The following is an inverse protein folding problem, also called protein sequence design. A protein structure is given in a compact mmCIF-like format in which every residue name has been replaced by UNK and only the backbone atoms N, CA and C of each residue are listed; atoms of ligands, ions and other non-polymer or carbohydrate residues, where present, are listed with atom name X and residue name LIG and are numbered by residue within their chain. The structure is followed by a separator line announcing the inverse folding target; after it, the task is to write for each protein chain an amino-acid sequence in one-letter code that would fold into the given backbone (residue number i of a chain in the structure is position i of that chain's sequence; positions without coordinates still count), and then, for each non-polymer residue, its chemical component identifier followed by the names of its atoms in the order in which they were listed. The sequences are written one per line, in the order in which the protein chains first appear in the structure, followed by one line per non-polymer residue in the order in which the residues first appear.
data_IF_318739233771
#
_entry.id   IF_318739233771
#
_cell.length_a   1.000
_cell.length_b   1.000
_cell.length_c   1.000
_cell.angle_alpha   90.00
_cell.angle_beta   90.00
_cell.angle_gamma   90.00
#
_symmetry.space_group_name_H-M   'P 1'
#
loop_
_entity.id
_entity.type
_entity.pdbx_description
1 polymer ?
#
# COMPACT_ATOMS: atom_id res chain seq x y z
N UNK A 1 -9.69 0.33 -23.04
CA UNK A 1 -8.82 1.64 -22.66
C UNK A 1 -7.66 1.38 -22.76
N UNK A 2 -7.32 2.87 -23.05
CA UNK A 2 -5.45 2.72 -22.99
C UNK A 2 -4.75 3.08 -21.55
N UNK A 3 -3.75 2.47 -21.29
CA UNK A 3 -3.36 2.19 -20.02
C UNK A 3 -2.95 4.28 -19.81
N UNK A 4 -2.63 5.23 -20.26
CA UNK A 4 -3.34 6.76 -20.27
C UNK A 4 -4.14 7.30 -19.68
N UNK A 5 -5.23 6.39 -20.94
CA UNK A 5 -6.61 6.69 -19.57
C UNK A 5 -6.93 6.25 -18.22
N UNK A 6 -7.05 5.25 -18.09
CA UNK A 6 -6.74 4.10 -17.05
C UNK A 6 -5.73 4.92 -15.80
N UNK A 7 -4.47 5.26 -16.13
CA UNK A 7 -4.14 6.68 -14.85
C UNK A 7 -4.67 7.50 -14.63
N UNK A 8 -5.33 8.24 -15.54
CA UNK A 8 -5.77 9.30 -15.25
C UNK A 8 -7.48 9.47 -14.89
N UNK A 9 -7.75 8.16 -14.74
CA UNK A 9 -8.83 7.96 -14.14
C UNK A 9 -8.59 7.27 -12.41
N UNK A 10 -7.46 6.91 -12.16
CA UNK A 10 -7.06 6.24 -10.75
C UNK A 10 -6.39 7.44 -10.50
N UNK A 11 -5.65 8.01 -10.87
CA UNK A 11 -4.58 9.08 -9.77
C UNK A 11 -5.57 9.60 -9.30
N UNK A 12 -6.54 10.32 -9.47
CA UNK A 12 -7.43 11.20 -8.80
C UNK A 12 -7.87 10.67 -7.25
N UNK A 13 -7.75 9.08 -7.02
CA UNK A 13 -8.44 8.47 -5.97
C UNK A 13 -7.13 8.98 -5.03
N UNK A 14 -6.01 9.03 -5.12
CA UNK A 14 -4.64 9.10 -4.09
C UNK A 14 -4.87 10.63 -3.54
N UNK A 15 -4.57 11.27 -5.01
CA UNK A 15 -4.66 12.63 -5.02
C UNK A 15 -5.64 13.38 -4.23
N UNK A 16 -7.22 12.92 -4.64
CA UNK A 16 -8.00 14.08 -4.10
C UNK A 16 -8.22 13.36 -2.47
N UNK A 17 -8.02 12.04 -2.36
CA UNK A 17 -8.18 11.13 -1.25
C UNK A 17 -7.75 11.58 0.31
N UNK A 18 -6.00 12.06 -0.68
CA UNK A 18 -5.43 12.21 0.61
C UNK A 18 -5.44 13.70 1.32
N UNK A 19 -5.60 14.66 0.22
CA UNK A 19 -6.96 15.90 1.13
C UNK A 19 -7.51 15.79 1.56
N UNK A 20 -8.61 14.58 1.90
CA UNK A 20 -9.58 14.45 2.73
C UNK A 20 -9.37 13.66 3.55
N UNK A 21 -8.50 12.96 3.65
CA UNK A 21 -7.67 12.00 4.44
C UNK A 21 -7.19 13.02 5.31
N UNK A 22 -6.56 14.27 5.60
CA UNK A 22 -5.97 15.16 6.22
C UNK A 22 -7.22 16.18 6.64
N UNK A 23 -7.99 15.87 6.02
CA UNK A 23 -9.42 17.51 6.56
C UNK A 23 -10.09 16.32 7.18
N UNK A 24 -10.46 15.43 7.66
CA UNK A 24 -11.42 14.68 8.53
C UNK A 24 -10.10 14.59 9.55
N UNK A 25 -8.56 13.77 9.40
CA UNK A 25 -7.82 13.72 10.77
C UNK A 25 -7.53 15.25 11.38
N UNK A 26 -7.96 16.18 11.07
CA UNK A 26 -8.01 17.84 11.35
C UNK A 26 -9.12 17.82 12.14
N UNK A 27 -10.28 17.53 11.49
CA UNK A 27 -11.50 17.54 12.21
C UNK A 27 -11.48 16.80 13.29
N UNK A 28 -11.23 15.36 13.32
CA UNK A 28 -11.05 14.51 14.33
C UNK A 28 -10.69 15.00 15.52
N UNK A 29 -9.73 15.93 15.54
CA UNK A 29 -8.96 16.71 16.71
C UNK A 29 -9.70 17.56 17.16
N UNK A 30 -10.23 18.32 16.28
CA UNK A 30 -11.04 19.53 16.43
C UNK A 30 -12.46 19.14 17.31
N UNK A 31 -12.89 18.02 17.18
CA UNK A 31 -14.17 17.42 17.40
C UNK A 31 -13.83 16.44 18.14
N UNK A 32 -12.38 16.50 19.05
CA UNK A 32 -12.40 15.14 19.47
C UNK A 32 -13.24 13.58 19.68
N UNK A 33 -12.92 13.13 18.24
CA UNK A 33 -13.64 12.27 17.66
C UNK A 33 -13.12 10.94 17.40
N UNK A 34 -13.27 9.66 18.45
CA UNK A 34 -12.32 8.83 18.87
C UNK A 34 -12.44 7.73 16.56
N UNK A 35 -13.95 8.18 16.35
CA UNK A 35 -14.59 7.51 15.18
C UNK A 35 -14.00 8.46 14.05
N UNK A 36 -13.69 9.65 13.66
CA UNK A 36 -13.45 10.10 12.70
C UNK A 36 -11.51 10.22 12.86
N UNK A 37 -11.09 9.83 13.79
CA UNK A 37 -9.53 9.42 13.70
C UNK A 37 -9.56 8.11 13.19
N UNK A 38 -10.39 7.01 13.64
CA UNK A 38 -10.12 5.86 13.04
C UNK A 38 -10.78 5.69 11.50
N UNK A 39 -11.89 6.37 10.80
CA UNK A 39 -11.89 7.04 9.63
C UNK A 39 -10.81 7.08 8.86
N UNK A 40 -10.23 8.41 9.65
CA UNK A 40 -9.12 8.75 8.54
C UNK A 40 -8.27 8.35 8.35
N UNK A 41 -7.67 7.14 9.09
CA UNK A 41 -6.27 5.68 9.53
C UNK A 41 -7.07 4.83 8.32
N UNK A 42 -8.47 4.38 8.53
CA UNK A 42 -8.78 3.72 7.18
C UNK A 42 -8.83 4.39 6.13
N UNK A 43 -9.14 5.68 5.84
CA UNK A 43 -9.01 5.88 4.22
C UNK A 43 -7.56 6.10 3.98
N UNK A 44 -6.56 6.72 4.96
CA UNK A 44 -4.67 6.75 4.50
C UNK A 44 -4.67 5.26 4.27
N UNK A 45 -5.15 4.14 4.90
CA UNK A 45 -4.55 2.77 4.47
C UNK A 45 -5.01 2.24 3.07
N UNK A 46 -6.41 2.63 3.14
CA UNK A 46 -7.05 2.58 1.54
C UNK A 46 -6.08 2.96 0.41
N UNK A 47 -6.13 4.49 0.75
CA UNK A 47 -5.47 5.37 -0.09
C UNK A 47 -3.80 4.91 -0.98
N UNK A 48 -3.19 4.59 0.20
CA UNK A 48 -2.19 3.75 -0.03
C UNK A 48 -2.05 2.22 -0.93
N UNK A 49 -3.30 1.42 -0.87
CA UNK A 49 -3.56 0.26 -1.68
C UNK A 49 -3.59 0.90 -3.20
N UNK A 50 -4.38 2.57 -2.66
CA UNK A 50 -4.84 2.53 -4.29
C UNK A 50 -3.95 3.19 -4.79
N UNK A 51 -2.84 3.73 -4.39
CA UNK A 51 -1.82 4.40 -4.91
C UNK A 51 -1.01 3.46 -5.82
N UNK A 52 -0.87 2.21 -5.66
CA UNK A 52 -0.10 1.21 -5.67
C UNK A 52 -0.28 1.05 -7.59
N UNK A 53 -1.89 0.57 -8.19
CA UNK A 53 -2.52 0.76 -9.57
C UNK A 53 -2.20 1.89 -9.81
N UNK A 54 -2.02 3.09 -9.39
CA UNK A 54 -2.38 4.68 -10.19
C UNK A 54 -0.76 4.46 -10.42
N UNK A 55 0.53 4.09 -9.65
CA UNK A 55 1.48 3.93 -10.21
C UNK A 55 2.10 3.51 -11.36
N UNK A 56 1.57 2.08 -11.06
CA UNK A 56 1.89 1.27 -11.75
C UNK A 56 1.15 1.63 -13.67
N UNK A 57 0.06 2.55 -13.21
CA UNK A 57 -0.19 2.31 -15.15
C UNK A 57 0.00 4.03 -15.04
N UNK A 58 0.94 4.82 -14.34
CA UNK A 58 1.63 5.45 -14.47
C UNK A 58 2.79 5.26 -15.44
N UNK A 59 3.80 4.44 -14.67
CA UNK A 59 4.68 3.85 -16.10
C UNK A 59 4.40 3.21 -17.18
N UNK A 60 2.90 2.77 -17.31
CA UNK A 60 2.46 2.07 -18.98
C UNK A 60 1.73 3.20 -19.04
N UNK A 61 1.38 4.47 -19.40
CA UNK A 61 1.19 5.12 -19.66
C UNK A 61 2.45 5.80 -20.33
N UNK A 62 3.83 6.56 -19.95
CA UNK A 62 4.84 6.69 -20.26
C UNK A 62 5.24 5.92 -21.64
N UNK A 63 5.29 4.63 -21.30
CA UNK A 63 6.10 3.68 -22.62
C UNK A 63 4.86 3.90 -23.71
N UNK A 64 3.47 4.23 -23.22
CA UNK A 64 2.45 4.74 -24.66
C UNK A 64 2.29 6.27 -25.12
N UNK A 65 3.25 6.82 -24.33
CA UNK A 65 3.68 8.39 -24.87
C UNK A 65 4.87 8.67 -25.28
N UNK A 66 6.35 7.49 -25.10
CA UNK A 66 7.75 7.26 -25.19
C UNK A 66 7.75 8.37 -26.81
N UNK A 67 7.14 7.59 -27.77
CA UNK A 67 6.55 7.95 -29.40
C UNK A 67 5.89 9.01 -29.57
N UNK A 68 5.11 9.62 -28.56
CA UNK A 68 4.30 10.97 -28.94
C UNK A 68 5.17 12.47 -29.45
N UNK A 69 5.15 12.96 -30.71
CA UNK A 69 5.87 14.18 -31.13
C UNK A 69 5.78 15.48 -29.89
N UNK A 70 4.50 15.72 -29.55
CA UNK A 70 4.37 16.53 -28.52
C UNK A 70 4.36 17.14 -27.06
N UNK A 71 4.64 15.49 -26.53
CA UNK A 71 5.41 15.52 -25.14
C UNK A 71 6.65 15.16 -25.19
N UNK A 72 7.46 16.29 -23.64
CA UNK A 72 8.69 16.06 -23.94
C UNK A 72 9.03 14.67 -22.43
N UNK A 73 10.18 13.97 -22.95
CA UNK A 73 10.44 13.35 -22.02
C UNK A 73 11.06 14.09 -20.62
N UNK A 74 11.71 14.71 -20.60
CA UNK A 74 12.37 15.90 -19.55
C UNK A 74 10.66 15.95 -18.68
N UNK A 75 9.71 16.41 -19.06
CA UNK A 75 8.46 16.43 -18.53
C UNK A 75 7.86 15.46 -17.84
N UNK A 76 8.16 13.96 -18.49
CA UNK A 76 7.54 12.45 -18.14
C UNK A 76 8.26 12.31 -16.98
N UNK A 77 9.80 12.10 -17.10
CA UNK A 77 10.68 12.56 -15.83
C UNK A 77 10.64 12.84 -14.76
N UNK A 78 10.09 13.92 -14.47
CA UNK A 78 10.06 15.18 -14.07
C UNK A 78 8.69 14.52 -13.19
N UNK A 79 7.73 14.39 -13.86
CA UNK A 79 6.38 14.13 -13.13
C UNK A 79 6.86 12.68 -12.87
N UNK A 80 7.51 11.74 -13.58
CA UNK A 80 7.90 10.07 -12.62
C UNK A 80 8.64 10.43 -11.37
N UNK A 81 9.32 11.06 -11.48
CA UNK A 81 10.16 11.42 -10.12
C UNK A 81 9.27 12.06 -8.93
N UNK A 82 8.39 13.18 -9.22
CA UNK A 82 7.62 13.28 -7.98
C UNK A 82 6.61 12.32 -7.62
N UNK A 83 6.08 12.06 -8.62
CA UNK A 83 5.13 10.41 -8.46
C UNK A 83 5.91 9.46 -7.60
N UNK A 84 7.14 8.63 -7.48
CA UNK A 84 8.06 8.30 -6.94
C UNK A 84 7.76 8.59 -5.61
N UNK A 85 8.23 10.08 -5.64
CA UNK A 85 8.57 10.31 -3.93
C UNK A 85 6.98 10.39 -3.31
N UNK A 86 5.88 11.09 -3.73
CA UNK A 86 4.89 10.77 -3.49
C UNK A 86 4.22 10.05 -3.58
N UNK A 87 4.13 8.52 -3.76
CA UNK A 87 4.07 6.90 -4.10
C UNK A 87 4.51 6.50 -2.49
N UNK A 88 5.86 6.62 -2.31
CA UNK A 88 6.89 6.08 -1.18
C UNK A 88 6.10 6.93 0.28
N UNK A 89 6.33 7.83 -0.25
CA UNK A 89 5.08 8.69 1.58
C UNK A 89 4.09 8.28 1.67
N UNK A 90 3.14 7.97 0.44
CA UNK A 90 1.74 7.38 0.92
C UNK A 90 1.93 6.19 1.19
N UNK A 91 2.50 5.10 1.31
CA UNK A 91 2.86 3.93 1.60
C UNK A 91 3.09 3.99 3.02
N UNK A 92 3.99 5.00 3.24
CA UNK A 92 4.64 5.12 4.70
C UNK A 92 3.69 5.69 5.53
N UNK A 93 3.29 6.37 5.07
CA UNK A 93 0.87 7.36 5.78
C UNK A 93 0.46 6.49 6.12
N UNK A 94 0.11 5.21 4.81
CA UNK A 94 -0.57 3.96 5.06
C UNK A 94 0.05 3.09 5.63
N UNK A 95 1.22 2.58 5.73
CA UNK A 95 1.57 2.04 7.12
C UNK A 95 1.38 2.01 8.39
N UNK A 96 1.98 3.78 8.49
CA UNK A 96 1.33 4.18 9.89
C UNK A 96 -0.05 4.54 10.32
N UNK A 97 -0.52 4.51 9.04
CA UNK A 97 -2.22 4.69 9.58
C UNK A 97 -2.85 3.43 9.96
N UNK A 98 -2.16 2.34 9.21
CA UNK A 98 -2.86 0.66 9.47
C UNK A 98 -1.99 0.39 10.74
N UNK A 99 -0.98 0.91 11.24
CA UNK A 99 -0.51 0.49 12.37
C UNK A 99 -1.23 1.41 13.75
N UNK A 100 -1.54 2.34 13.20
CA UNK A 100 -2.60 3.15 14.12
C UNK A 100 -3.99 2.39 14.57
N UNK A 101 -4.45 1.46 13.07
CA UNK A 101 -5.84 0.91 13.39
C UNK A 101 -5.51 -0.22 13.67
N UNK A 102 -4.14 -0.87 13.55
CA UNK A 102 -4.17 -1.69 14.40
C UNK A 102 -4.03 -1.85 15.96
N UNK A 103 -3.79 -0.86 16.76
CA UNK A 103 -3.98 -0.21 17.85
C UNK A 103 -5.35 0.37 18.46
N UNK A 104 -5.88 0.74 17.77
CA UNK A 104 -7.90 1.16 17.79
C UNK A 104 -8.17 -0.41 18.00
N UNK A 105 -7.63 -1.57 17.61
CA UNK A 105 -8.18 -2.82 17.91
C UNK A 105 -8.93 -3.01 19.69
N UNK A 106 -9.79 -3.00 20.04
CA UNK A 106 -10.19 -3.24 20.92
C UNK A 106 -10.24 -4.66 21.81
N UNK A 107 -9.82 -5.68 20.98
CA UNK A 107 -9.98 -7.19 21.20
C UNK A 107 -8.52 -7.62 22.28
N UNK A 108 -7.64 -6.21 22.09
CA UNK A 108 -6.55 -6.26 22.97
C UNK A 108 -6.38 -5.51 24.36
N UNK A 109 -6.67 -6.23 25.30
CA UNK A 109 -6.99 -5.65 26.93
C UNK A 109 -5.15 -5.86 27.32
N UNK A 110 -4.31 -4.91 27.51
CA UNK A 110 -3.27 -4.82 27.61
C UNK A 110 -2.24 -3.24 27.77
N UNK A 111 -1.28 -3.32 28.20
CA UNK A 111 -0.39 -2.25 28.47
C UNK A 111 0.22 -1.73 27.44
N UNK A 112 0.84 -2.51 26.18
CA UNK A 112 0.88 -1.92 24.72
C UNK A 112 -0.10 -1.73 23.57
N UNK A 113 -1.68 -2.14 24.43
CA UNK A 113 -2.88 -1.48 23.32
C UNK A 113 -3.83 -1.24 23.73
N UNK A 114 -3.77 -0.04 24.44
CA UNK A 114 -4.71 1.44 24.17
C UNK A 114 -4.65 2.01 23.23
N UNK A 115 -5.67 2.60 22.51
CA UNK A 115 -5.64 3.93 21.43
C UNK A 115 -4.66 4.22 21.41
N UNK A 116 -4.61 4.39 19.93
CA UNK A 116 -3.25 4.77 19.59
C UNK A 116 -2.45 5.57 20.14
N UNK A 117 -1.25 5.51 20.20
CA UNK A 117 -0.71 6.69 21.20
C UNK A 117 -0.53 7.79 20.47
N UNK A 118 -0.52 9.30 21.23
CA UNK A 118 -0.59 10.37 21.01
C UNK A 118 0.89 10.56 19.55
N UNK A 119 1.81 10.21 19.93
CA UNK A 119 3.05 9.64 19.44
C UNK A 119 2.67 9.13 17.30
N UNK A 120 1.83 8.65 17.34
CA UNK A 120 1.35 7.70 16.33
C UNK A 120 0.17 9.00 15.61
N UNK A 121 -0.75 9.34 15.75
CA UNK A 121 -1.68 10.16 15.51
C UNK A 121 -0.57 11.29 15.00
N UNK A 122 0.54 12.09 16.09
CA UNK A 122 0.71 13.01 15.18
C UNK A 122 2.01 12.96 14.10
N UNK A 123 2.69 11.48 14.48
CA UNK A 123 3.10 10.81 13.12
C UNK A 123 2.38 10.82 11.82
N UNK A 124 1.44 10.11 11.80
CA UNK A 124 0.46 10.28 10.61
C UNK A 124 -0.29 11.65 10.33
N UNK A 125 -0.67 12.46 11.38
CA UNK A 125 -0.29 13.46 10.82
C UNK A 125 0.50 14.38 10.22
N UNK A 126 1.83 14.47 10.58
CA UNK A 126 2.99 14.70 9.80
C UNK A 126 3.02 14.29 9.12
N UNK A 127 3.16 13.03 8.49
CA UNK A 127 3.29 12.02 6.99
C UNK A 127 2.21 12.01 6.53
N UNK A 128 1.23 12.67 6.52
CA UNK A 128 0.00 13.14 5.67
C UNK A 128 0.08 14.55 4.99
N UNK A 129 0.33 15.48 6.27
CA UNK A 129 0.75 16.96 5.43
C UNK A 129 1.55 16.55 4.64
N UNK A 130 2.57 16.27 4.75
CA UNK A 130 4.46 15.83 3.41
C UNK A 130 3.11 15.54 2.13
N UNK A 131 3.10 14.29 2.67
CA UNK A 131 2.14 13.03 1.39
C UNK A 131 1.20 14.24 0.37
N UNK A 132 0.63 14.81 1.07
CA UNK A 132 -0.49 16.35 0.52
C UNK A 132 0.45 17.19 -0.32
N UNK A 133 1.38 17.60 0.44
CA UNK A 133 2.52 19.06 -0.54
C UNK A 133 3.03 17.39 -1.70
N UNK A 134 3.16 16.37 -1.86
CA UNK A 134 3.98 15.68 -2.71
C UNK A 134 2.88 15.53 -3.71
N UNK A 135 1.63 15.22 -3.49
CA UNK A 135 0.52 14.78 -4.18
C UNK A 135 0.22 15.76 -5.31
N UNK A 136 0.56 17.20 -4.64
CA UNK A 136 0.13 18.50 -5.32
C UNK A 136 0.90 18.63 -6.37
N UNK A 137 2.60 18.08 -5.96
CA UNK A 137 3.49 18.32 -7.19
C UNK A 137 3.52 17.45 -8.33
N UNK A 138 2.95 15.90 -7.45
CA UNK A 138 3.02 15.03 -8.73
C UNK A 138 1.75 15.29 -9.59
N UNK A 139 0.82 16.14 -8.94
CA UNK A 139 -0.57 16.19 -9.80
C UNK A 139 -0.04 17.65 -10.58
N UNK A 140 0.66 18.49 -9.93
CA UNK A 140 0.56 20.17 -10.64
C UNK A 140 1.77 19.17 -12.23
N UNK A 141 2.70 18.87 -11.67
CA UNK A 141 3.35 17.71 -12.70
C UNK A 141 2.75 17.39 -13.69
N UNK A 142 2.11 15.85 -13.69
CA UNK A 142 1.73 15.47 -14.61
C UNK A 142 0.61 16.21 -15.10
N UNK A 143 0.18 17.22 -14.48
CA UNK A 143 -1.07 17.97 -15.58
C UNK A 143 -0.11 19.19 -16.90
N UNK A 144 1.12 19.40 -16.53
CA UNK A 144 2.09 19.81 -17.81
C UNK A 144 2.36 18.99 -18.46
N UNK A 145 1.90 17.55 -18.63
CA UNK A 145 2.49 16.90 -19.47
C UNK A 145 1.73 17.11 -21.01
N UNK A 146 0.58 17.33 -20.61
CA UNK A 146 -0.99 17.63 -21.95
C UNK A 146 -0.98 18.78 -22.02
N UNK A 147 -0.73 19.77 -20.72
CA UNK A 147 -1.15 21.13 -20.53
C UNK A 147 0.28 22.05 -21.06
N UNK A 148 1.19 22.06 -22.17
CA UNK A 148 2.07 22.51 -22.70
C UNK A 148 1.81 24.42 -22.36
N UNK A 149 0.41 25.13 -22.07
CA UNK A 149 0.22 26.25 -21.98
C UNK A 149 0.22 26.53 -20.13
N UNK A 150 -0.07 26.16 -19.81
CA UNK A 150 0.52 25.98 -18.17
C UNK A 150 2.06 26.06 -18.17
N UNK A 151 2.70 25.60 -19.05
CA UNK A 151 4.67 25.42 -18.78
C UNK A 151 4.89 26.84 -19.23
N UNK A 152 4.51 27.59 -18.12
CA UNK A 152 5.50 29.30 -17.95
C UNK A 152 6.90 28.88 -18.35
N UNK A 153 8.04 29.33 -17.76
CA UNK A 153 9.44 29.07 -17.74
C UNK A 153 9.54 27.46 -17.38
N UNK A 154 10.25 26.28 -18.25
CA UNK A 154 10.44 25.45 -17.19
C UNK A 154 11.45 24.94 -16.47
N UNK A 155 10.50 25.41 -15.13
CA UNK A 155 11.12 25.21 -13.91
C UNK A 155 10.50 23.78 -13.21
N UNK A 156 11.57 22.62 -13.67
CA UNK A 156 11.62 21.21 -13.08
C UNK A 156 11.07 21.69 -11.59
N UNK A 157 10.50 20.69 -11.18
CA UNK A 157 10.48 20.84 -9.56
C UNK A 157 11.28 19.97 -8.99
N UNK A 158 11.68 20.72 -7.81
CA UNK A 158 13.09 20.12 -6.78
C UNK A 158 12.65 18.70 -6.66
N UNK A 159 11.87 18.25 -6.39
CA UNK A 159 11.21 16.82 -5.86
C UNK A 159 11.06 16.18 -6.97
N UNK A 160 10.57 16.39 -8.29
CA UNK A 160 10.78 15.83 -9.60
C UNK A 160 12.52 15.48 -9.94
N UNK A 161 13.35 16.24 -9.41
CA UNK A 161 14.51 16.13 -10.11
C UNK A 161 15.52 15.25 -8.66
N UNK A 162 14.68 15.44 -7.90
CA UNK A 162 15.05 14.43 -6.61
C UNK A 162 14.88 12.74 -7.10
N UNK A 163 13.68 12.79 -7.51
CA UNK A 163 12.74 11.52 -7.50
C UNK A 163 13.42 10.75 -8.77
N UNK A 164 13.89 11.79 -10.00
CA UNK A 164 14.48 11.23 -11.43
C UNK A 164 15.46 10.65 -11.04
N UNK A 165 16.23 11.04 -10.29
CA UNK A 165 17.66 11.07 -10.10
C UNK A 165 18.15 10.15 -8.81
N UNK A 166 16.83 9.39 -8.52
CA UNK A 166 16.89 8.05 -7.69
C UNK A 166 16.53 7.07 -8.60
N UNK A 167 15.67 6.85 -9.63
CA UNK A 167 15.49 5.45 -10.22
C UNK A 167 16.97 5.13 -11.20
N UNK A 168 17.34 5.42 -11.41
CA UNK A 168 18.65 5.03 -12.15
C UNK A 168 19.57 4.09 -10.99
N UNK A 169 19.63 5.17 -9.78
CA UNK A 169 20.69 4.72 -8.62
C UNK A 169 19.95 3.48 -7.78
N UNK A 170 18.25 2.89 -8.29
CA UNK A 170 17.71 2.25 -7.35
C UNK A 170 18.50 0.97 -8.61
N UNK A 171 17.68 1.29 -9.47
CA UNK A 171 17.96 0.28 -10.99
C UNK A 171 19.25 0.05 -10.67
N UNK A 172 20.42 0.63 -10.71
CA UNK A 172 21.55 -0.23 -10.97
C UNK A 172 22.02 -1.17 -9.49
N UNK A 173 21.70 -0.75 -8.39
CA UNK A 173 22.02 -1.37 -6.82
C UNK A 173 21.49 -2.53 -7.35
N UNK A 174 20.15 -3.07 -7.49
CA UNK A 174 19.13 -4.09 -7.67
C UNK A 174 19.86 -5.05 -8.86
N UNK A 175 20.68 -4.27 -9.90
CA UNK A 175 20.57 -5.20 -11.21
C UNK A 175 22.43 -5.35 -11.65
N UNK A 176 22.79 -4.31 -11.14
CA UNK A 176 24.25 -4.86 -11.62
C UNK A 176 25.15 -4.22 -10.59
N UNK A 177 24.88 -3.52 -9.22
CA UNK A 177 25.68 -3.41 -8.14
C UNK A 177 26.70 -4.50 -7.64
N UNK A 178 25.92 -5.88 -7.94
CA UNK A 178 26.35 -7.13 -7.30
C UNK A 178 25.37 -8.12 -7.36
N UNK A 179 25.83 -9.42 -7.77
CA UNK A 179 25.13 -10.70 -8.16
C UNK A 179 24.29 -10.81 -6.99
N UNK A 180 24.71 -10.34 -5.73
CA UNK A 180 24.07 -11.19 -4.47
C UNK A 180 22.82 -10.11 -3.82
N UNK A 181 22.69 -8.91 -4.66
CA UNK A 181 21.55 -8.26 -4.42
C UNK A 181 20.28 -8.76 -4.25
N UNK A 182 20.06 -9.02 -5.74
CA UNK A 182 18.61 -9.77 -6.10
C UNK A 182 17.96 -10.93 -5.09
N UNK A 183 18.93 -12.05 -4.93
CA UNK A 183 18.69 -13.13 -4.57
C UNK A 183 18.70 -12.68 -2.47
N UNK A 184 19.02 -12.03 -2.34
CA UNK A 184 19.26 -10.95 -1.00
C UNK A 184 17.95 -10.20 -1.01
N UNK A 185 17.39 -10.31 -1.63
CA UNK A 185 16.06 -9.06 -1.56
C UNK A 185 14.53 -10.29 -2.46
N UNK A 186 15.18 -11.65 -2.65
CA UNK A 186 14.16 -12.69 -2.60
C UNK A 186 14.03 -12.90 -1.37
N UNK A 187 15.37 -13.47 -0.89
CA UNK A 187 15.30 -14.19 0.57
C UNK A 187 14.47 -13.22 2.01
N UNK A 188 14.99 -11.67 1.67
CA UNK A 188 13.89 -10.89 2.57
C UNK A 188 12.56 -11.29 1.97
N UNK A 189 11.87 -10.84 1.17
CA UNK A 189 10.25 -11.10 0.09
C UNK A 189 10.38 -12.09 1.10
N UNK A 190 10.66 -13.49 1.08
CA UNK A 190 10.16 -14.50 1.71
C UNK A 190 10.17 -14.57 3.06
N UNK A 191 11.02 -14.27 3.89
CA UNK A 191 11.03 -13.95 5.14
C UNK A 191 9.40 -12.94 5.56
N UNK A 192 9.26 -11.73 5.00
CA UNK A 192 8.33 -11.22 5.30
C UNK A 192 6.95 -11.98 4.68
N UNK A 193 6.65 -12.48 3.48
CA UNK A 193 5.82 -13.60 3.68
C UNK A 193 5.26 -14.21 4.68
N UNK A 194 6.46 -15.23 4.97
CA UNK A 194 6.39 -15.69 6.38
C UNK A 194 6.13 -15.11 7.53
N UNK A 195 6.46 -13.70 7.55
CA UNK A 195 5.68 -13.37 9.05
C UNK A 195 4.39 -12.80 8.71
N UNK A 196 3.97 -12.47 7.60
CA UNK A 196 2.67 -11.76 7.14
C UNK A 196 1.72 -13.37 7.17
N UNK A 197 1.79 -14.13 6.71
CA UNK A 197 1.29 -15.06 6.45
C UNK A 197 1.27 -16.30 7.88
N UNK A 198 2.32 -16.46 8.67
CA UNK A 198 2.38 -16.76 10.10
C UNK A 198 1.63 -16.58 10.97
N UNK A 199 1.41 -15.12 10.90
CA UNK A 199 0.46 -14.16 11.85
C UNK A 199 -0.71 -14.40 11.49
N UNK A 200 -1.23 -13.71 10.46
CA UNK A 200 -2.88 -14.05 10.02
C UNK A 200 -3.18 -15.04 9.89
N UNK A 201 -2.69 -16.02 9.04
CA UNK A 201 -3.17 -17.44 9.02
C UNK A 201 -3.46 -17.92 10.35
N UNK A 202 -1.92 -18.27 11.75
CA UNK A 202 -3.08 -18.85 12.89
C UNK A 202 -4.07 -18.22 12.75
N UNK A 203 -4.31 -16.61 13.22
CA UNK A 203 -5.44 -16.13 13.44
C UNK A 203 -6.75 -16.19 12.33
N UNK A 204 -6.65 -16.28 11.42
CA UNK A 204 -7.63 -16.72 10.37
C UNK A 204 -7.87 -18.66 10.50
N UNK A 205 -7.07 -19.34 10.69
CA UNK A 205 -7.45 -20.86 11.02
C UNK A 205 -8.09 -20.50 12.50
N UNK A 206 -7.89 -19.95 13.46
CA UNK A 206 -8.75 -19.39 15.22
C UNK A 206 -9.78 -19.41 14.36
N UNK A 207 -9.85 -18.28 13.68
CA UNK A 207 -11.91 -18.04 13.54
C UNK A 207 -12.33 -19.00 12.69
N UNK A 208 -11.60 -19.92 11.94
CA UNK A 208 -12.43 -20.96 11.02
C UNK A 208 -13.10 -22.09 12.18
N UNK A 209 -12.18 -22.39 13.05
CA UNK A 209 -12.26 -23.00 14.19
C UNK A 209 -11.37 -24.14 14.17
N UNK A 210 -10.55 -24.38 13.89
CA UNK A 210 -9.38 -24.92 14.30
C UNK A 210 -8.37 -25.31 15.25
N UNK A 211 -8.32 -24.01 15.65
CA UNK A 211 -7.58 -23.74 16.51
C UNK A 211 -8.14 -23.03 17.74
N UNK A 212 -9.73 -23.86 18.23
CA UNK A 212 -10.99 -23.11 19.07
C UNK A 212 -10.78 -22.90 20.44
N UNK A 213 -9.13 -23.47 21.04
CA UNK A 213 -9.00 -23.49 22.46
C UNK A 213 -7.83 -22.25 22.33
N UNK A 214 -7.16 -21.22 20.97
CA UNK A 214 -5.73 -20.35 21.74
C UNK A 214 -7.11 -19.22 21.76
N UNK A 215 -6.84 -18.23 22.94
CA UNK A 215 -7.53 -16.94 22.58
C UNK A 215 -7.28 -15.83 21.71
N UNK A 216 -8.33 -15.80 21.38
CA UNK A 216 -7.82 -14.50 19.66
C UNK A 216 -6.88 -13.01 20.11
N UNK A 217 -7.09 -12.94 21.57
CA UNK A 217 -6.36 -11.56 21.80
C UNK A 217 -4.90 -11.94 21.98
N UNK A 218 -3.99 -12.93 22.32
CA UNK A 218 -2.45 -13.06 22.59
C UNK A 218 -2.44 -13.11 21.05
N UNK A 219 -3.16 -13.77 19.95
CA UNK A 219 -3.03 -13.75 18.77
C UNK A 219 -2.96 -12.82 18.11
N UNK A 220 -3.65 -11.42 18.09
CA UNK A 220 -4.29 -10.35 17.26
C UNK A 220 -2.97 -9.47 17.95
N UNK A 221 -2.14 -9.98 19.30
CA UNK A 221 -0.87 -9.44 19.43
C UNK A 221 0.13 -9.32 19.04
N UNK A 222 0.03 -10.47 17.87
CA UNK A 222 1.28 -10.87 16.70
C UNK A 222 1.06 -10.07 15.32
N UNK A 223 0.14 -9.22 15.48
CA UNK A 223 -0.26 -8.62 14.00
C UNK A 223 1.23 -7.74 13.49
N UNK A 224 1.74 -6.64 14.40
CA UNK A 224 2.56 -6.00 14.25
C UNK A 224 3.96 -6.84 13.64
N UNK A 225 3.94 -8.06 13.90
CA UNK A 225 5.25 -9.18 13.06
C UNK A 225 4.34 -9.34 11.85
N UNK A 226 3.26 -9.62 11.51
CA UNK A 226 2.77 -9.31 10.45
C UNK A 226 2.67 -8.53 9.82
N UNK A 227 2.46 -7.26 9.48
CA UNK A 227 3.03 -5.64 9.12
C UNK A 227 4.33 -5.14 9.14
N UNK A 228 5.10 -5.74 10.00
CA UNK A 228 6.44 -5.58 9.95
C UNK A 228 7.00 -6.31 8.51
N UNK A 229 6.53 -7.64 8.36
CA UNK A 229 6.44 -8.85 7.27
C UNK A 229 5.87 -8.54 5.73
N UNK A 230 4.81 -7.46 5.53
CA UNK A 230 4.05 -7.00 4.88
C UNK A 230 4.97 -5.27 4.49
N UNK A 231 5.43 -4.91 5.32
CA UNK A 231 6.46 -3.97 4.96
C UNK A 231 7.85 -4.11 3.92
N UNK A 232 8.46 -5.22 4.78
CA UNK A 232 9.38 -5.76 4.11
C UNK A 232 8.70 -6.28 2.53
N UNK A 233 8.06 -7.08 2.32
CA UNK A 233 7.32 -7.55 0.91
C UNK A 233 6.96 -6.13 0.57
N UNK A 234 6.53 -5.21 0.40
CA UNK A 234 6.37 -3.98 0.02
C UNK A 234 7.50 -2.97 -0.62
N UNK A 235 8.61 -2.96 0.52
CA UNK A 235 9.40 -2.77 0.00
C UNK A 235 10.51 -3.12 -1.19
N UNK A 236 10.15 -4.66 -0.77
CA UNK A 236 11.36 -5.64 -1.72
C UNK A 236 10.29 -6.04 -2.72
N UNK A 237 9.28 -5.81 -3.31
CA UNK A 237 9.01 -5.95 -4.41
C UNK A 237 8.46 -4.70 -5.50
N UNK A 238 8.94 -3.77 -4.04
CA UNK A 238 8.77 -2.35 -4.79
C UNK A 238 10.14 -2.22 -5.73
N UNK A 239 11.10 -2.99 -5.21
CA UNK A 239 12.57 -2.66 -5.31
C UNK A 239 12.85 -3.54 -7.02
N UNK A 240 12.18 -4.35 -6.43
CA UNK A 240 12.06 -5.33 -8.07
C UNK A 240 11.09 -4.48 -8.92
N UNK A 241 10.07 -4.28 -9.11
CA UNK A 241 9.45 -3.41 -10.01
C UNK A 241 10.51 -2.08 -10.66
N UNK A 242 11.05 -1.51 -9.49
CA UNK A 242 11.45 -0.15 -9.94
C UNK A 242 12.85 -0.82 -10.82
N UNK A 243 13.27 -1.80 -10.25
CA UNK A 243 14.72 -2.58 -11.18
C UNK A 243 14.00 -2.82 -12.68
N UNK A 244 13.01 -3.93 -13.22
CA UNK A 244 12.32 -4.10 -14.22
C UNK A 244 11.06 -3.90 -14.20
N UNK A 245 10.79 -2.29 -14.36
CA UNK A 245 9.54 -1.60 -14.71
C UNK A 245 8.65 -2.11 -15.90
N UNK A 246 9.61 -2.38 -17.03
CA UNK A 246 9.13 -2.85 -18.04
C UNK A 246 8.57 -4.28 -18.43
N UNK A 247 9.44 -5.17 -17.44
CA UNK A 247 8.52 -6.42 -17.38
C UNK A 247 7.38 -6.79 -16.69
N UNK A 248 7.64 -6.02 -15.86
CA UNK A 248 5.99 -6.46 -15.20
C UNK A 248 4.94 -5.58 -14.91
N UNK A 249 4.61 -4.54 -15.79
CA UNK A 249 3.56 -3.73 -16.42
C UNK A 249 3.03 -4.56 -17.11
N UNK A 250 3.22 -5.38 -18.29
CA UNK A 250 3.22 -6.02 -19.17
C UNK A 250 2.84 -7.51 -18.76
N UNK A 251 3.03 -8.09 -18.13
CA UNK A 251 3.07 -9.38 -17.10
C UNK A 251 1.82 -9.75 -16.33
N UNK A 252 0.89 -10.01 -17.29
CA UNK A 252 -0.36 -10.97 -16.89
C UNK A 252 -0.60 -11.52 -15.33
N UNK A 253 0.59 -12.21 -14.88
CA UNK A 253 0.74 -12.42 -13.70
C UNK A 253 0.76 -11.63 -12.49
N UNK A 254 1.18 -10.51 -12.86
CA UNK A 254 2.07 -9.99 -11.98
C UNK A 254 0.71 -8.99 -11.72
N UNK A 255 0.21 -8.54 -13.01
CA UNK A 255 -1.56 -7.50 -12.45
C UNK A 255 -2.39 -8.38 -11.90
N UNK A 256 -2.67 -9.70 -12.28
CA UNK A 256 -3.38 -10.46 -11.11
C UNK A 256 -2.79 -10.68 -9.89
N UNK A 257 -1.59 -10.62 -9.73
CA UNK A 257 -0.99 -10.15 -8.09
C UNK A 257 -1.48 -9.33 -7.44
N UNK A 258 -1.10 -8.11 -8.22
CA UNK A 258 -1.57 -6.37 -7.83
C UNK A 258 -2.34 -6.93 -7.58
N UNK A 259 -3.93 -6.97 -8.57
CA UNK A 259 -5.48 -7.13 -8.50
C UNK A 259 -5.41 -8.13 -6.73
N UNK A 260 -4.88 -9.16 -6.47
CA UNK A 260 -5.38 -10.22 -5.86
C UNK A 260 -4.83 -9.42 -4.26
N UNK A 261 -3.67 -8.65 -4.02
CA UNK A 261 -3.33 -7.80 -3.01
C UNK A 261 -4.15 -6.58 -2.63
N UNK A 262 -4.88 -6.39 -3.56
CA UNK A 262 -5.70 -4.81 -3.16
C UNK A 262 -7.33 -5.87 -2.66
N UNK A 263 -7.72 -7.34 -3.00
CA UNK A 263 -8.51 -7.58 -2.86
C UNK A 263 -8.11 -7.94 -1.06
N UNK A 264 -6.88 -8.52 -0.49
CA UNK A 264 -6.82 -9.16 0.39
C UNK A 264 -6.42 -7.45 1.27
N UNK A 265 -5.74 -6.57 0.77
CA UNK A 265 -6.41 -5.19 1.64
C UNK A 265 -7.39 -4.63 1.91
N UNK A 266 -8.73 -4.87 1.26
CA UNK A 266 -9.83 -4.19 0.77
C UNK A 266 -10.44 -6.03 2.04
N UNK A 267 -9.99 -6.72 2.35
CA UNK A 267 -10.78 -8.16 2.84
C UNK A 267 -10.27 -7.45 4.46
N UNK A 268 -9.00 -6.82 4.63
CA UNK A 268 -8.37 -6.77 5.75
C UNK A 268 -8.96 -5.42 6.32
N UNK A 269 -9.50 -4.51 5.59
CA UNK A 269 -10.10 -3.26 5.84
C UNK A 269 -11.08 -3.74 5.95
N UNK A 270 -12.22 -4.61 5.72
CA UNK A 270 -13.52 -4.66 5.63
C UNK A 270 -14.01 -5.70 7.23
N UNK A 271 -12.28 -6.21 7.44
CA UNK A 271 -12.24 -7.24 9.13
C UNK A 271 -11.98 -6.10 9.80
N UNK A 272 -11.60 -4.74 9.60
CA UNK A 272 -11.54 -3.36 11.20
C UNK A 272 -12.71 -2.77 10.72
N UNK A 273 -13.46 -2.45 10.09
CA UNK A 273 -14.63 -1.72 9.73
C UNK A 273 -15.68 -2.42 10.14
N UNK A 274 -16.02 -3.74 10.40
CA UNK A 274 -17.37 -4.11 10.18
C UNK A 274 -17.52 -4.93 11.67
N UNK A 275 -18.78 -5.43 11.74
CA UNK A 275 -19.21 -6.27 13.18
C UNK A 275 -18.30 -7.60 13.13
N UNK A 276 -17.64 -8.08 12.39
CA UNK A 276 -16.68 -9.20 12.26
C UNK A 276 -15.81 -9.44 13.55
N UNK A 277 -15.01 -8.10 13.56
CA UNK A 277 -13.86 -7.37 14.11
C UNK A 277 -14.93 -7.62 15.74
N UNK A 278 -15.92 -6.84 16.01
CA UNK A 278 -16.50 -6.02 17.44
C UNK A 278 -17.27 -7.70 18.05
N UNK A 279 -17.29 -8.74 17.48
CA UNK A 279 -18.03 -10.08 17.75
C UNK A 279 -16.58 -11.07 17.95
N UNK A 280 -15.83 -10.16 17.41
CA UNK A 280 -14.59 -11.27 17.90
C UNK A 280 -13.74 -10.90 19.28
N UNK A 281 -13.96 -9.47 19.62
CA UNK A 281 -13.65 -8.94 21.17
C UNK A 281 -13.98 -9.61 22.12
N UNK A 282 -15.25 -9.98 21.68
CA UNK A 282 -16.31 -11.67 22.80
C UNK A 282 -15.85 -12.66 22.99
N UNK A 283 -14.99 -13.07 22.03
CA UNK A 283 -15.10 -14.52 21.81
C UNK A 283 -13.59 -15.41 22.66
N UNK A 284 -14.27 -16.03 23.76
CA UNK A 284 -13.76 -16.73 24.38
C UNK A 284 -12.93 -18.37 24.32
N UNK A 285 -12.59 -18.95 24.68
CA UNK A 285 -11.89 -20.06 24.46
C UNK A 285 -12.79 -21.45 23.96
N UNK A 286 -12.75 -22.23 23.49
CA UNK A 286 -13.58 -23.36 22.98
C UNK A 286 -14.80 -22.38 21.99
N UNK A 287 -15.31 -21.14 21.93
CA UNK A 287 -16.25 -19.93 21.03
C UNK A 287 -16.02 -20.45 19.93
N UNK A 288 -17.12 -21.07 19.17
CA UNK A 288 -17.20 -20.28 17.41
C UNK A 288 -17.84 -18.88 17.23
N UNK A 289 -16.65 -18.46 16.16
CA UNK A 289 -16.96 -17.49 15.32
C UNK A 289 -18.17 -16.81 14.41
N UNK A 290 -18.79 -15.64 14.69
CA UNK A 290 -19.71 -15.86 13.77
C UNK A 290 -19.57 -15.96 12.27
N UNK A 291 -20.67 -16.20 11.65
CA UNK A 291 -20.23 -16.87 9.90
C UNK A 291 -19.56 -16.65 9.39
N UNK A 292 -20.20 -15.00 9.31
CA UNK A 292 -19.56 -13.45 8.51
C UNK A 292 -17.78 -13.42 8.82
N UNK A 293 -17.56 -13.59 10.28
CA UNK A 293 -15.92 -13.19 10.55
C UNK A 293 -15.51 -14.39 9.71
N UNK A 294 -15.95 -15.81 9.63
CA UNK A 294 -15.49 -17.31 9.14
C UNK A 294 -15.46 -16.85 7.40
N UNK A 295 -16.01 -16.42 6.86
CA UNK A 295 -16.06 -15.99 5.56
C UNK A 295 -14.98 -14.95 4.79
N UNK A 296 -14.76 -14.14 5.66
CA UNK A 296 -13.52 -12.82 5.66
C UNK A 296 -12.15 -13.75 6.14
N UNK A 297 -12.26 -14.43 7.06
CA UNK A 297 -10.69 -15.00 7.11
C UNK A 297 -10.68 -16.56 6.28
N UNK A 298 -11.47 -16.69 5.61
CA UNK A 298 -11.36 -17.97 4.46
C UNK A 298 -10.98 -17.49 3.16
N UNK A 299 -11.66 -16.09 3.12
CA UNK A 299 -11.21 -15.38 2.04
C UNK A 299 -9.81 -14.89 1.84
N UNK A 300 -8.97 -14.46 3.78
CA UNK A 300 -7.97 -13.99 3.43
C UNK A 300 -7.30 -14.64 3.33
N UNK A 301 -7.46 -16.23 4.03
CA UNK A 301 -6.24 -17.32 3.77
C UNK A 301 -6.31 -17.32 2.21
N UNK A 302 -7.17 -17.80 0.90
CA UNK A 302 -7.29 -17.73 0.02
C UNK A 302 -6.61 -17.11 -0.83
N UNK A 303 -6.73 -15.48 -0.47
CA UNK A 303 -6.25 -14.42 -1.36
C UNK A 303 -4.99 -14.52 -1.00
N UNK A 304 -3.78 -14.36 0.72
CA UNK A 304 -2.63 -14.55 0.35
C UNK A 304 -2.11 -15.73 -0.08
N UNK A 305 -2.91 -17.19 -0.16
CA UNK A 305 -2.25 -18.60 -1.03
C UNK A 305 -2.33 -17.83 -2.69
N UNK A 306 -3.32 -17.44 -2.96
CA UNK A 306 -2.88 -16.73 -4.35
C UNK A 306 -2.67 -15.65 -4.80
N UNK A 307 -2.02 -14.95 -3.99
CA UNK A 307 -0.30 -13.66 -4.11
C UNK A 307 0.56 -14.56 -4.11
N UNK A 308 0.82 -15.69 -3.38
CA UNK A 308 2.28 -16.71 -3.07
C UNK A 308 2.08 -16.96 -4.47
N UNK A 309 1.14 -17.90 -4.90
CA UNK A 309 1.53 -18.47 -6.20
C UNK A 309 1.91 -17.73 -6.89
N UNK A 310 0.75 -16.51 -7.36
CA UNK A 310 0.90 -15.47 -8.45
C UNK A 310 2.41 -15.14 -8.49
N UNK A 311 2.72 -14.69 -7.26
CA UNK A 311 4.19 -14.33 -7.42
C UNK A 311 5.52 -15.51 -7.73
N UNK A 312 4.87 -16.64 -7.24
CA UNK A 312 5.67 -17.76 -7.89
C UNK A 312 6.37 -17.31 -8.83
N UNK A 313 5.02 -17.77 -9.95
CA UNK A 313 4.69 -18.26 -11.44
C UNK A 313 5.39 -16.86 -12.36
N UNK A 314 5.55 -15.62 -11.72
CA UNK A 314 5.60 -14.43 -12.65
C UNK A 314 7.06 -14.26 -13.21
N UNK A 315 7.76 -15.09 -13.06
CA UNK A 315 9.21 -15.27 -14.59
C UNK A 315 8.38 -16.43 -15.33
N UNK A 316 7.22 -16.82 -15.48
CA UNK A 316 6.55 -17.75 -16.23
C UNK A 316 5.29 -17.17 -17.07
N UNK A 317 4.66 -16.07 -16.45
CA UNK A 317 3.74 -14.90 -16.95
C UNK A 317 4.03 -14.89 -18.83
N UNK A 318 3.01 -15.05 -19.69
CA UNK A 318 3.07 -14.24 -20.39
C UNK A 318 3.59 -12.67 -20.36
N UNK A 319 4.15 -12.17 -21.52
CA UNK A 319 4.80 -10.69 -21.51
C UNK A 319 3.88 -10.25 -22.66
N UNK A 320 2.68 -8.78 -22.86
CA UNK A 320 1.30 -8.94 -23.30
C UNK A 320 1.74 -7.75 -23.90
#
# INVERSE_FOLDING_TARGET
MNFAHLHLLLNHWPIIGTFIGLGLLLVSFIANSEDLKQTSLVLFALLALLAIPAYLTGHAAEKALEESPDVSMASIQNHQGAALLAFVFMEITGVAAFFGLWRFSRIVKGPWASRPARSNMAAVLFLSMVTVGLMTIAGNTGGKIRHPEISGEETESIVGTMGSGLIPKLQYVVIDYSMWVWPILEDFHFLGLILLLGTIGVLNLRILGFLKQLPVAPLHRFIPWGIAGFVVNVITGFLFFIAMPGFYIVNIVFLLKILTILLAGANLLLFYCTAAFRALERLGPGEDAPPFAKFVAASSIFLWIAVVILGRYIPFGEVT
#
